data_IF_869478964290
#
_entry.id   IF_869478964290
#
_cell.length_a   1.000
_cell.length_b   1.000
_cell.length_c   1.000
_cell.angle_alpha   90.00
_cell.angle_beta   90.00
_cell.angle_gamma   90.00
#
_symmetry.space_group_name_H-M   'P 1'
#
loop_
_entity.id
_entity.type
_entity.pdbx_description
1 polymer ?
#
# COMPACT_ATOMS: atom_id res chain seq x y z
N UNK A 1 -13.49 -6.89 -4.17
CA UNK A 1 -13.76 -6.10 -4.80
C UNK A 1 -14.52 -6.44 -5.69
N UNK A 2 -16.24 -6.57 -5.90
CA UNK A 2 -17.03 -6.39 -6.67
C UNK A 2 -16.44 -5.43 -8.47
N UNK A 3 -16.00 -4.33 -8.20
CA UNK A 3 -16.31 -3.19 -9.43
C UNK A 3 -14.38 -3.52 -9.77
N UNK A 4 -14.45 -3.98 -11.07
CA UNK A 4 -12.66 -3.65 -11.10
C UNK A 4 -12.14 -2.31 -11.04
N UNK A 5 -12.88 -1.33 -11.31
CA UNK A 5 -12.66 0.11 -10.88
C UNK A 5 -11.79 1.07 -9.72
N UNK A 6 -12.46 -0.11 -8.68
CA UNK A 6 -11.78 -0.20 -7.38
C UNK A 6 -10.63 -0.68 -6.75
N UNK A 7 -10.33 -1.76 -7.88
CA UNK A 7 -8.85 -2.25 -8.07
C UNK A 7 -7.53 -1.56 -8.28
N UNK A 8 -6.26 -2.02 -7.88
CA UNK A 8 -5.22 -1.54 -8.15
C UNK A 8 -4.89 -2.41 -9.77
N UNK A 9 -4.91 -1.07 -10.48
CA UNK A 9 -4.27 -1.10 -11.81
C UNK A 9 -2.94 -2.21 -12.23
N UNK A 10 -3.29 -3.26 -12.99
CA UNK A 10 -1.73 -3.80 -13.47
C UNK A 10 -1.12 -4.32 -12.43
N UNK A 11 -2.17 -4.61 -11.53
CA UNK A 11 -1.49 -4.90 -10.64
C UNK A 11 -0.27 -4.65 -9.60
N UNK A 12 0.05 -3.58 -9.51
CA UNK A 12 1.14 -2.23 -8.92
C UNK A 12 0.62 -1.44 -7.94
N UNK A 13 1.11 -1.51 -6.55
CA UNK A 13 0.69 -0.58 -5.45
C UNK A 13 1.52 0.30 -4.96
N UNK A 14 1.53 1.19 -5.65
CA UNK A 14 2.34 2.42 -5.55
C UNK A 14 2.20 2.51 -3.62
N UNK A 15 3.81 2.61 -3.11
CA UNK A 15 3.58 3.00 -1.81
C UNK A 15 4.77 4.31 -1.39
N UNK A 16 4.38 4.58 0.02
CA UNK A 16 5.10 5.73 0.85
C UNK A 16 5.33 5.23 2.41
N UNK A 17 6.70 5.34 2.78
CA UNK A 17 6.39 5.19 4.31
C UNK A 17 6.03 6.23 5.11
N UNK A 18 5.30 6.83 6.13
CA UNK A 18 5.32 7.71 6.75
C UNK A 18 7.08 7.85 7.37
N UNK A 19 7.84 9.02 8.24
CA UNK A 19 8.49 9.35 8.53
C UNK A 19 8.49 7.97 10.43
N UNK A 20 7.38 8.11 10.79
CA UNK A 20 7.01 7.79 12.00
C UNK A 20 7.34 6.13 12.07
N UNK A 21 7.53 5.64 10.90
CA UNK A 21 7.49 3.61 10.63
C UNK A 21 8.85 3.24 9.81
N UNK A 22 9.80 4.69 9.68
CA UNK A 22 11.45 3.46 9.34
C UNK A 22 11.77 2.65 10.07
N UNK A 23 12.17 3.16 11.35
CA UNK A 23 12.45 2.07 12.27
C UNK A 23 11.69 0.20 11.85
N UNK A 24 10.29 0.17 11.47
CA UNK A 24 9.57 -0.57 11.02
C UNK A 24 10.38 -1.28 9.99
N UNK A 25 10.52 -0.15 9.07
CA UNK A 25 10.21 -0.32 7.70
C UNK A 25 10.76 -2.00 6.86
N UNK A 26 11.92 -2.47 7.61
CA UNK A 26 12.36 -3.90 7.03
C UNK A 26 11.02 -5.10 7.66
N UNK A 27 10.44 -4.84 8.46
CA UNK A 27 9.41 -5.75 8.42
C UNK A 27 8.23 -5.58 7.66
N UNK A 28 7.74 -4.38 7.36
CA UNK A 28 6.92 -4.16 6.13
C UNK A 28 7.32 -4.34 4.55
N UNK A 29 8.59 -4.23 4.71
CA UNK A 29 9.20 -5.06 3.45
C UNK A 29 9.14 -6.67 3.08
N UNK A 30 9.90 -7.09 4.25
CA UNK A 30 9.52 -8.45 4.44
C UNK A 30 8.08 -9.31 4.25
N UNK A 31 6.72 -8.44 4.50
CA UNK A 31 5.33 -8.37 3.91
C UNK A 31 5.32 -8.21 2.74
N UNK A 32 5.47 -7.69 2.16
CA UNK A 32 5.86 -7.10 0.90
C UNK A 32 6.46 -8.48 0.02
N UNK A 33 7.36 -9.05 0.64
CA UNK A 33 7.72 -9.99 -0.26
C UNK A 33 7.13 -11.34 0.01
N UNK A 34 6.02 -11.47 1.35
CA UNK A 34 5.38 -12.73 0.83
C UNK A 34 4.18 -12.48 0.05
N UNK A 35 3.68 -11.27 -0.36
CA UNK A 35 2.67 -11.35 -1.35
C UNK A 35 3.06 -11.57 -2.38
N UNK A 36 4.44 -10.85 -2.64
CA UNK A 36 5.00 -11.17 -4.14
C UNK A 36 5.65 -12.82 -4.52
N UNK A 37 6.16 -13.46 -3.39
CA UNK A 37 6.06 -14.68 -3.95
C UNK A 37 4.74 -15.88 -4.10
N UNK A 38 3.65 -15.06 -3.58
CA UNK A 38 2.89 -16.14 -3.98
C UNK A 38 1.29 -15.54 -4.83
N UNK A 39 1.53 -14.34 -4.97
CA UNK A 39 0.78 -13.39 -6.20
C UNK A 39 1.48 -12.62 -6.85
N UNK A 40 0.66 -12.18 -7.90
CA UNK A 40 0.89 -11.78 -9.11
C UNK A 40 1.58 -9.79 -8.78
N UNK A 41 1.19 -9.80 -7.57
CA UNK A 41 0.98 -8.72 -6.86
C UNK A 41 2.63 -7.88 -7.17
N UNK A 42 2.89 -6.11 -7.00
CA UNK A 42 4.11 -5.82 -7.05
C UNK A 42 3.88 -4.89 -6.08
N UNK A 43 4.56 -4.32 -4.61
CA UNK A 43 4.78 -3.05 -4.26
C UNK A 43 5.62 -2.31 -4.56
N UNK A 44 5.81 -0.90 -5.08
CA UNK A 44 6.69 -0.37 -5.87
C UNK A 44 6.59 1.22 -5.01
N UNK A 45 8.12 2.14 -4.70
CA UNK A 45 7.96 3.09 -4.47
C UNK A 45 7.36 4.10 -5.59
N UNK A 46 6.51 4.59 -5.07
CA UNK A 46 5.57 5.61 -5.52
C UNK A 46 6.75 6.67 -6.29
N UNK A 47 6.29 7.07 -7.34
CA UNK A 47 6.87 8.55 -8.12
C UNK A 47 6.03 9.39 -8.13
N UNK A 48 5.16 9.20 -9.55
CA UNK A 48 4.12 10.28 -9.37
C UNK A 48 2.93 9.72 -9.45
N UNK A 49 2.49 8.90 -9.60
CA UNK A 49 1.01 7.95 -9.46
C UNK A 49 0.65 8.96 -8.25
N UNK A 50 -0.67 8.57 -8.71
CA UNK A 50 -2.18 9.84 -8.31
C UNK A 50 -2.80 9.08 -6.55
N UNK A 51 -2.73 7.29 -7.56
CA UNK A 51 -3.13 6.54 -6.15
C UNK A 51 -2.16 5.97 -5.40
N UNK A 52 -2.45 5.64 -4.69
CA UNK A 52 -0.88 5.32 -4.00
C UNK A 52 -1.05 4.80 -2.38
N UNK A 53 -0.71 3.80 -1.70
CA UNK A 53 -0.78 3.61 -0.02
C UNK A 53 -0.11 4.56 0.75
N UNK A 54 -0.14 4.83 1.86
CA UNK A 54 0.40 5.46 2.70
C UNK A 54 0.46 4.95 3.80
N UNK A 55 1.72 4.18 4.60
CA UNK A 55 1.84 3.58 5.10
C UNK A 55 2.31 4.87 6.60
N UNK A 56 1.49 4.46 7.60
CA UNK A 56 1.78 5.46 9.04
C UNK A 56 1.36 4.64 10.29
N UNK A 57 2.29 5.08 11.40
CA UNK A 57 2.58 4.64 12.63
C UNK A 57 0.99 4.87 13.32
N UNK A 58 0.31 4.58 13.29
CA UNK A 58 -1.20 5.26 14.34
C UNK A 58 -1.89 4.32 14.97
N UNK A 59 -2.48 4.99 16.35
CA UNK A 59 -3.03 4.38 17.27
C UNK A 59 -3.89 3.37 17.36
N UNK A 60 -4.24 2.93 16.00
CA UNK A 60 -5.20 1.75 15.67
C UNK A 60 -4.76 1.01 14.16
N UNK A 61 -4.78 -0.13 14.02
CA UNK A 61 -4.62 -0.82 12.87
C UNK A 61 -5.94 -0.89 11.49
N UNK A 62 -5.63 -0.25 10.80
CA UNK A 62 -6.54 0.14 9.72
C UNK A 62 -6.11 -0.10 8.26
N UNK A 63 -7.29 -0.34 7.25
CA UNK A 63 -6.63 -0.01 5.84
C UNK A 63 -8.08 0.55 5.06
N UNK A 64 -8.14 1.22 3.89
CA UNK A 64 -8.66 1.36 2.93
C UNK A 64 -8.94 0.31 2.24
N UNK A 65 -10.37 -0.18 1.82
CA UNK A 65 -10.04 -1.45 1.11
C UNK A 65 -10.84 -1.13 -0.16
N UNK A 66 -10.81 0.12 -0.91
CA UNK A 66 -11.22 0.18 -2.35
C UNK A 66 -9.98 1.44 -2.57
N UNK A 67 -9.27 1.32 -3.70
CA UNK A 67 -9.18 2.12 -4.29
C UNK A 67 -9.59 3.05 -5.72
N UNK A 68 -10.02 4.18 -4.63
CA UNK A 68 -11.03 4.91 -5.59
C UNK A 68 -10.81 5.94 -6.04
N UNK A 69 -9.91 6.41 -6.58
CA UNK A 69 -9.10 7.63 -7.62
C UNK A 69 -9.06 8.72 -6.93
N UNK A 70 -9.48 8.74 -5.70
CA UNK A 70 -9.04 10.18 -4.85
C UNK A 70 -7.41 10.71 -4.22
N UNK A 71 -6.84 9.44 -4.56
CA UNK A 71 -5.24 9.67 -4.57
C UNK A 71 -4.67 8.90 -3.32
N UNK A 72 -4.39 9.74 -2.31
CA UNK A 72 -3.72 9.00 -0.96
C UNK A 72 -4.60 7.83 -0.42
N UNK A 73 -3.89 6.57 -0.14
CA UNK A 73 -4.86 5.58 0.72
C UNK A 73 -4.02 5.06 1.93
N UNK A 74 -4.67 5.26 2.76
CA UNK A 74 -3.81 5.33 4.55
C UNK A 74 -4.20 4.16 4.90
N UNK A 75 -2.99 3.41 5.57
CA UNK A 75 -2.67 2.17 5.89
C UNK A 75 -1.63 2.16 7.15
N UNK A 76 -2.89 2.57 8.53
CA UNK A 76 -2.47 2.37 9.96
C UNK A 76 -1.76 1.11 10.64
N UNK A 77 -0.59 1.13 11.44
CA UNK A 77 -0.39 0.12 11.64
C UNK A 77 0.16 0.42 13.09
#
# INVERSE_FOLDING_TARGET
IPHKANRWPIKKVPYIFEGSLLDNKILILDAFVDFIMITCLKFVPRTTEINYVKLLAGNVCYSQVVMNERGEHQVSL
#
